data_IF_571167986168
#
_entry.id   IF_571167986168
#
_cell.length_a   1.000
_cell.length_b   1.000
_cell.length_c   1.000
_cell.angle_alpha   90.00
_cell.angle_beta   90.00
_cell.angle_gamma   90.00
#
_symmetry.space_group_name_H-M   'P 1'
#
loop_
_entity.id
_entity.type
_entity.pdbx_description
1 polymer ?
#
# COMPACT_ATOMS: atom_id res chain seq x y z
N UNK A 1 2.01 -51.91 30.23
CA UNK A 1 1.71 -50.85 29.36
C UNK A 1 1.57 -49.68 29.19
N UNK A 2 2.87 -49.27 29.40
CA UNK A 2 2.80 -47.28 29.33
C UNK A 2 2.41 -46.41 28.20
N UNK A 3 1.62 -46.11 28.44
CA UNK A 3 1.12 -45.04 27.38
C UNK A 3 2.00 -43.98 27.09
N UNK A 4 2.55 -44.19 25.66
CA UNK A 4 4.11 -43.53 25.39
C UNK A 4 3.32 -42.37 25.00
N UNK A 5 3.92 -41.08 25.60
CA UNK A 5 4.20 -39.78 25.61
C UNK A 5 4.06 -39.10 24.26
N UNK A 6 3.65 -38.76 23.45
CA UNK A 6 3.02 -37.64 22.67
C UNK A 6 3.88 -36.42 22.84
N UNK A 7 5.39 -36.25 22.46
CA UNK A 7 5.37 -34.66 22.91
C UNK A 7 5.32 -33.82 21.64
N UNK A 8 4.99 -32.79 22.54
CA UNK A 8 4.52 -31.33 21.44
C UNK A 8 5.20 -30.10 22.08
N UNK A 9 6.20 -29.95 20.61
CA UNK A 9 6.99 -28.70 20.62
C UNK A 9 6.11 -27.49 19.96
N UNK A 10 6.20 -26.37 20.48
CA UNK A 10 5.69 -25.07 20.07
C UNK A 10 6.41 -23.90 20.31
N UNK A 11 6.20 -22.92 18.93
CA UNK A 11 6.94 -21.49 19.12
C UNK A 11 6.21 -20.80 20.04
N UNK A 12 7.38 -19.76 20.78
CA UNK A 12 7.05 -18.62 21.64
C UNK A 12 6.00 -18.02 21.25
N UNK A 13 4.24 -18.06 22.02
CA UNK A 13 3.44 -17.16 21.83
C UNK A 13 3.71 -15.57 21.44
N UNK A 14 4.75 -15.12 22.12
CA UNK A 14 5.29 -13.79 21.93
C UNK A 14 5.76 -13.47 20.15
N UNK A 15 5.91 -14.85 19.53
CA UNK A 15 6.04 -14.40 18.13
C UNK A 15 5.19 -14.52 17.72
N UNK A 16 4.29 -15.38 17.45
CA UNK A 16 2.44 -15.81 17.16
C UNK A 16 2.11 -13.93 17.54
N UNK A 17 2.32 -13.69 18.55
CA UNK A 17 1.48 -12.01 18.68
C UNK A 17 2.41 -10.82 18.17
N UNK A 18 3.29 -11.08 17.73
CA UNK A 18 4.19 -10.48 16.57
C UNK A 18 4.12 -10.37 15.48
N UNK A 19 4.33 -11.66 15.25
CA UNK A 19 3.48 -11.27 13.33
C UNK A 19 2.23 -11.19 13.31
N UNK A 20 1.18 -11.88 14.13
CA UNK A 20 -0.10 -10.97 13.74
C UNK A 20 -0.55 -9.34 14.23
N UNK A 21 0.36 -8.48 14.99
CA UNK A 21 0.78 -7.61 15.28
C UNK A 21 1.01 -7.07 14.01
N UNK A 22 2.33 -7.54 13.63
CA UNK A 22 3.14 -6.86 12.13
C UNK A 22 1.92 -7.15 11.25
N UNK A 23 1.41 -8.11 10.93
CA UNK A 23 0.07 -8.39 10.09
C UNK A 23 -1.09 -6.81 10.12
N UNK A 24 -1.57 -6.75 10.71
CA UNK A 24 -2.38 -5.70 11.31
C UNK A 24 -1.98 -4.26 11.30
N UNK A 25 -0.41 -3.87 11.59
CA UNK A 25 -0.12 -2.75 11.07
C UNK A 25 0.20 -2.77 9.99
N UNK A 26 0.26 -3.85 8.69
CA UNK A 26 0.64 -3.35 7.60
C UNK A 26 -0.93 -3.38 7.00
N UNK A 27 -1.72 -4.04 7.12
CA UNK A 27 -3.40 -3.56 7.13
C UNK A 27 -3.49 -1.71 7.70
N UNK A 28 -3.55 -1.60 8.79
CA UNK A 28 -3.54 -0.58 9.33
C UNK A 28 -3.16 0.74 8.46
N UNK A 29 -1.78 0.27 7.95
CA UNK A 29 -0.81 1.56 6.94
C UNK A 29 -1.18 1.22 5.96
N UNK A 30 -1.76 0.11 5.30
CA UNK A 30 -1.61 0.04 3.66
C UNK A 30 -2.95 0.09 3.19
N UNK A 31 -4.05 -0.10 3.90
CA UNK A 31 -5.53 -0.71 3.39
C UNK A 31 -6.34 0.80 4.60
N UNK A 32 -6.07 1.07 5.78
CA UNK A 32 -6.58 1.54 6.59
C UNK A 32 -7.06 3.12 6.46
N UNK A 33 -5.62 3.39 6.92
CA UNK A 33 -5.13 4.67 6.68
C UNK A 33 -5.34 5.60 5.41
N UNK A 34 -5.11 5.00 4.06
CA UNK A 34 -5.07 5.52 2.79
C UNK A 34 -6.67 5.50 2.70
N UNK A 35 -7.34 4.82 2.97
CA UNK A 35 -9.02 4.60 2.41
C UNK A 35 -9.44 5.91 3.77
N UNK A 36 -9.03 6.06 5.00
CA UNK A 36 -9.79 7.17 6.17
C UNK A 36 -9.63 8.37 5.27
N UNK A 37 -8.32 8.43 4.74
CA UNK A 37 -7.51 9.68 4.36
C UNK A 37 -8.49 10.05 3.36
N UNK A 38 -8.98 9.19 2.29
CA UNK A 38 -9.36 9.68 0.96
C UNK A 38 -10.84 9.81 0.78
N UNK A 39 -11.37 9.27 2.05
CA UNK A 39 -12.63 9.48 2.87
C UNK A 39 -13.37 10.26 3.38
N UNK A 40 -12.39 11.38 3.71
CA UNK A 40 -12.35 12.14 5.03
C UNK A 40 -12.68 13.16 4.46
N UNK A 41 -14.00 13.82 4.81
CA UNK A 41 -14.37 15.20 4.47
C UNK A 41 -14.67 15.65 3.62
N UNK A 42 -14.92 14.39 2.24
CA UNK A 42 -15.26 14.66 1.34
C UNK A 42 -16.91 13.75 0.90
N UNK A 43 -17.34 15.01 0.07
CA UNK A 43 -18.65 14.30 -0.92
C UNK A 43 -18.14 12.67 -1.50
N UNK A 44 -17.40 12.42 -2.30
CA UNK A 44 -16.52 11.71 -3.08
C UNK A 44 -14.97 11.72 -2.94
N UNK A 45 -14.45 10.40 -2.67
CA UNK A 45 -13.20 9.92 -2.08
C UNK A 45 -11.91 10.44 -3.16
N UNK A 46 -11.34 10.72 -2.33
CA UNK A 46 -9.81 11.44 -2.96
C UNK A 46 -9.19 10.31 -3.24
N UNK A 47 -9.08 9.60 -4.61
CA UNK A 47 -8.32 8.27 -5.01
C UNK A 47 -7.06 8.65 -6.10
N UNK A 48 -6.66 9.97 -5.87
CA UNK A 48 -5.75 10.88 -6.58
C UNK A 48 -4.29 9.91 -5.74
N UNK A 49 -3.94 9.39 -4.65
CA UNK A 49 -2.69 8.63 -4.07
C UNK A 49 -3.14 7.72 -3.78
N UNK A 50 -3.73 7.02 -3.17
CA UNK A 50 -4.44 5.70 -2.49
C UNK A 50 -4.59 4.57 -3.57
N UNK A 51 -4.65 4.19 -4.59
CA UNK A 51 -4.62 3.15 -5.60
C UNK A 51 -3.04 2.84 -5.84
N UNK A 52 -2.30 4.06 -5.98
CA UNK A 52 -0.87 4.52 -6.28
C UNK A 52 -0.09 4.09 -4.60
N UNK A 53 -0.51 4.48 -3.84
CA UNK A 53 0.20 4.06 -2.52
C UNK A 53 -0.17 2.21 -2.39
N UNK A 54 -1.57 1.85 -2.68
CA UNK A 54 -1.73 0.54 -2.33
C UNK A 54 -1.12 -0.51 -3.33
N UNK A 55 -0.46 0.01 -4.58
CA UNK A 55 0.27 -0.45 -5.36
C UNK A 55 1.65 -0.76 -4.87
N UNK A 56 2.28 0.10 -4.57
CA UNK A 56 3.82 0.09 -4.22
C UNK A 56 3.56 -0.61 -3.13
N UNK A 57 2.69 -0.32 -2.05
CA UNK A 57 2.80 -1.35 -0.45
C UNK A 57 2.68 -2.50 -0.71
N UNK A 58 1.63 -3.11 -1.89
CA UNK A 58 1.47 -4.34 -2.02
C UNK A 58 2.49 -5.25 -2.35
N UNK A 59 3.90 -4.76 -2.32
CA UNK A 59 4.99 -5.12 -2.45
C UNK A 59 5.72 -5.72 -1.13
N UNK A 60 4.84 -4.99 -0.05
CA UNK A 60 5.58 -5.51 1.56
C UNK A 60 4.97 -7.14 1.97
N UNK A 61 3.49 -6.83 1.48
CA UNK A 61 2.85 -8.06 1.90
C UNK A 61 3.58 -9.52 0.86
N UNK A 62 3.77 -9.22 0.38
CA UNK A 62 4.14 -10.57 -0.57
C UNK A 62 5.34 -11.24 0.19
N UNK A 63 6.24 -10.65 0.42
CA UNK A 63 7.68 -11.42 1.49
C UNK A 63 7.08 -12.17 2.86
N UNK A 64 6.04 -10.94 3.55
CA UNK A 64 5.78 -11.25 4.58
C UNK A 64 4.40 -12.45 4.28
N UNK A 65 3.48 -12.85 3.88
CA UNK A 65 2.83 -13.79 3.95
C UNK A 65 3.65 -15.02 3.41
N UNK A 66 4.88 -14.80 2.71
CA UNK A 66 6.04 -15.87 3.19
C UNK A 66 6.46 -16.48 3.53
N UNK A 67 6.95 -15.61 4.71
CA UNK A 67 7.32 -16.02 5.59
C UNK A 67 6.46 -16.58 6.32
N UNK A 68 5.03 -16.26 6.89
CA UNK A 68 4.19 -16.79 7.85
C UNK A 68 3.85 -18.18 7.22
N UNK A 69 3.70 -18.22 5.83
CA UNK A 69 3.46 -19.58 5.18
C UNK A 69 4.21 -21.10 5.61
N UNK A 70 5.97 -20.45 5.91
CA UNK A 70 6.75 -21.44 6.14
C UNK A 70 6.66 -21.06 7.23
N UNK A 71 6.62 -20.63 8.22
CA UNK A 71 6.88 -21.14 9.60
C UNK A 71 5.96 -21.95 10.38
N UNK A 72 6.78 -23.07 10.38
CA UNK A 72 6.88 -24.62 11.55
C UNK A 72 5.90 -23.98 12.88
N UNK A 73 4.57 -23.93 13.10
CA UNK A 73 4.30 -23.62 14.42
C UNK A 73 4.27 -24.59 15.48
N UNK A 74 3.63 -25.70 15.58
CA UNK A 74 3.98 -26.92 16.15
C UNK A 74 4.90 -28.30 15.35
N UNK A 75 5.40 -28.86 16.44
CA UNK A 75 6.15 -30.21 15.84
C UNK A 75 5.64 -31.04 17.13
N UNK A 76 4.80 -32.33 16.52
CA UNK A 76 4.33 -33.13 17.53
C UNK A 76 5.28 -34.31 16.88
N UNK A 77 6.12 -35.22 18.20
CA UNK A 77 6.88 -36.24 18.13
C UNK A 77 6.11 -37.49 18.54
N UNK A 78 5.92 -38.66 17.78
CA UNK A 78 5.67 -39.80 18.43
C UNK A 78 6.07 -41.04 17.58
N UNK A 79 5.88 -42.04 18.20
CA UNK A 79 7.19 -43.37 18.02
C UNK A 79 7.13 -43.57 16.48
N UNK A 80 5.77 -43.82 15.81
CA UNK A 80 5.69 -43.94 14.58
C UNK A 80 6.24 -42.68 13.29
N UNK A 81 5.91 -41.61 13.83
CA UNK A 81 6.20 -40.59 12.88
C UNK A 81 6.22 -39.18 13.69
N UNK A 82 5.94 -38.14 12.67
CA UNK A 82 5.96 -36.92 13.50
C UNK A 82 4.83 -36.04 12.64
N UNK A 83 4.11 -34.73 13.18
CA UNK A 83 3.22 -34.17 12.68
C UNK A 83 3.84 -32.44 13.08
N UNK A 84 3.41 -31.78 11.76
CA UNK A 84 3.83 -31.08 11.46
C UNK A 84 2.39 -29.80 11.69
N UNK A 85 2.57 -28.49 12.08
CA UNK A 85 1.59 -27.45 11.82
C UNK A 85 2.32 -26.17 11.06
N UNK A 86 2.08 -25.54 10.17
CA UNK A 86 2.47 -24.53 9.63
C UNK A 86 1.15 -23.22 10.47
N UNK A 87 1.87 -22.30 10.19
CA UNK A 87 1.26 -20.90 10.93
C UNK A 87 -0.14 -20.99 10.07
N UNK A 88 -0.62 -21.17 8.42
CA UNK A 88 -1.36 -20.95 7.96
C UNK A 88 -1.75 -22.51 6.89
N UNK A 89 -1.47 -23.44 7.87
CA UNK A 89 -2.08 -24.43 7.36
C UNK A 89 -2.86 -25.86 8.46
N UNK A 90 -3.52 -26.78 8.03
CA UNK A 90 -3.80 -27.85 8.61
C UNK A 90 -2.22 -28.89 9.01
N UNK A 91 -2.47 -29.46 10.13
CA UNK A 91 -1.78 -30.36 10.75
C UNK A 91 -1.58 -31.47 9.42
N UNK A 92 -0.51 -31.80 9.65
CA UNK A 92 0.11 -33.18 8.18
C UNK A 92 1.25 -33.99 9.36
N UNK A 93 0.90 -35.48 8.78
CA UNK A 93 1.63 -36.33 9.56
C UNK A 93 2.48 -36.65 8.48
N UNK A 94 3.55 -37.36 9.23
CA UNK A 94 4.73 -37.99 8.25
C UNK A 94 5.38 -38.97 9.35
N UNK A 95 6.29 -40.08 8.79
CA UNK A 95 6.74 -40.97 8.93
C UNK A 95 8.34 -40.32 9.26
N UNK A 96 9.17 -40.99 9.77
CA UNK A 96 10.56 -40.50 10.06
C UNK A 96 11.08 -41.18 9.01
N UNK A 97 10.93 -42.18 8.21
CA UNK A 97 11.62 -42.75 6.69
C UNK A 97 10.93 -41.76 5.53
N UNK A 98 10.51 -40.55 5.92
CA UNK A 98 9.88 -39.30 5.06
C UNK A 98 10.86 -38.63 4.94
N UNK A 99 11.85 -38.46 6.00
CA UNK A 99 13.23 -37.63 5.66
C UNK A 99 14.10 -38.27 4.71
N UNK A 100 14.47 -37.22 3.90
CA UNK A 100 15.11 -37.25 3.04
C UNK A 100 16.76 -36.82 3.34
N UNK A 101 16.78 -35.56 4.08
CA UNK A 101 18.19 -34.92 3.95
C UNK A 101 17.56 -33.67 5.13
N UNK A 102 18.41 -33.32 5.75
CA UNK A 102 18.13 -32.44 6.50
C UNK A 102 19.73 -31.54 6.36
N UNK A 103 19.38 -30.17 6.56
CA UNK A 103 20.86 -28.46 6.56
C UNK A 103 20.26 -28.12 8.22
N UNK A 104 21.49 -27.64 8.53
CA UNK A 104 21.63 -26.44 9.60
C UNK A 104 22.65 -25.73 9.07
N UNK A 105 22.14 -24.21 9.57
CA UNK A 105 22.91 -22.62 8.94
C UNK A 105 22.16 -22.05 10.13
N UNK A 106 23.17 -20.95 9.75
CA UNK A 106 23.05 -19.87 10.89
C UNK A 106 22.48 -18.97 9.90
N UNK A 107 21.46 -17.89 10.30
CA UNK A 107 21.07 -16.95 9.81
C UNK A 107 20.70 -15.65 11.00
N UNK A 108 21.04 -14.64 10.02
CA UNK A 108 21.16 -12.76 10.54
C UNK A 108 19.68 -12.23 11.10
N UNK A 109 19.07 -12.40 12.13
CA UNK A 109 18.05 -11.77 12.17
C UNK A 109 17.97 -9.98 12.69
N UNK A 110 16.94 -9.41 12.63
CA UNK A 110 17.22 -7.47 13.43
C UNK A 110 17.58 -7.48 14.93
N UNK A 111 18.96 -8.56 15.23
CA UNK A 111 18.95 -8.36 16.81
C UNK A 111 19.81 -8.89 17.17
N UNK A 112 20.19 -10.70 16.61
CA UNK A 112 20.93 -11.45 16.87
C UNK A 112 20.77 -12.47 15.86
N UNK A 113 21.90 -13.65 15.75
CA UNK A 113 22.31 -14.49 14.60
C UNK A 113 21.81 -15.83 15.58
N UNK A 114 21.13 -16.19 14.77
CA UNK A 114 19.63 -17.85 15.35
C UNK A 114 20.33 -18.77 14.22
N UNK A 115 20.07 -20.44 14.93
CA UNK A 115 20.15 -21.32 13.37
C UNK A 115 18.84 -21.75 13.10
N UNK A 116 19.54 -22.25 11.88
CA UNK A 116 17.71 -22.65 11.12
C UNK A 116 18.10 -24.12 11.09
N UNK A 117 17.19 -24.67 11.57
CA UNK A 117 16.85 -26.51 10.57
C UNK A 117 16.34 -26.77 9.76
N UNK A 118 16.34 -26.86 8.66
CA UNK A 118 15.63 -27.05 7.52
C UNK A 118 15.49 -28.63 6.85
N UNK A 119 14.58 -29.45 7.31
CA UNK A 119 14.46 -30.91 7.26
C UNK A 119 13.32 -31.05 5.96
N UNK A 120 14.09 -31.56 5.03
CA UNK A 120 13.58 -32.01 3.43
C UNK A 120 12.78 -32.98 3.29
N UNK A 121 11.33 -33.19 3.16
CA UNK A 121 10.92 -34.19 2.96
C UNK A 121 10.53 -35.04 1.61
N UNK A 122 10.12 -36.21 1.28
CA UNK A 122 9.72 -36.40 -0.35
C UNK A 122 9.21 -35.05 -0.72
N UNK A 123 8.39 -34.96 -0.15
CA UNK A 123 6.88 -34.23 -0.87
C UNK A 123 6.86 -33.07 -0.38
N UNK A 124 7.40 -32.63 1.16
CA UNK A 124 7.47 -30.81 1.71
C UNK A 124 8.20 -30.79 2.32
N UNK A 125 8.75 -29.64 2.80
CA UNK A 125 9.59 -29.37 4.13
C UNK A 125 9.61 -28.51 5.02
N UNK A 126 10.05 -28.44 6.20
CA UNK A 126 9.71 -27.34 7.37
C UNK A 126 11.14 -27.15 7.76
N UNK A 127 10.98 -25.84 8.71
CA UNK A 127 11.97 -25.29 8.85
C UNK A 127 11.71 -25.24 11.11
N UNK A 128 12.72 -25.05 11.53
CA UNK A 128 12.52 -25.12 12.90
C UNK A 128 13.65 -24.10 13.43
N UNK A 129 13.46 -23.00 13.65
CA UNK A 129 14.24 -21.74 13.96
C UNK A 129 14.84 -21.62 15.10
N UNK A 130 16.11 -21.57 16.23
CA UNK A 130 16.61 -21.53 17.44
C UNK A 130 15.92 -20.08 18.45
N UNK A 131 15.44 -18.94 17.81
CA UNK A 131 15.16 -17.97 18.37
C UNK A 131 13.26 -18.22 17.99
N UNK A 132 13.00 -18.83 17.66
CA UNK A 132 11.69 -19.59 17.58
C UNK A 132 11.12 -20.47 18.32
N UNK A 133 11.75 -21.43 18.34
CA UNK A 133 11.63 -22.65 19.16
C UNK A 133 12.50 -22.95 20.64
N UNK A 134 11.84 -22.79 21.88
CA UNK A 134 12.62 -22.51 22.74
C UNK A 134 13.38 -24.14 23.01
N UNK A 135 13.15 -25.18 22.65
CA UNK A 135 13.40 -26.43 22.43
C UNK A 135 14.37 -26.85 21.11
N UNK A 136 14.89 -26.30 20.50
CA UNK A 136 14.98 -26.30 18.86
C UNK A 136 16.32 -27.52 19.26
N UNK A 137 17.32 -27.35 20.37
CA UNK A 137 18.50 -28.56 20.81
C UNK A 137 17.82 -29.48 20.52
N UNK A 138 16.70 -30.08 21.28
CA UNK A 138 16.40 -30.97 21.21
C UNK A 138 15.69 -31.65 19.89
N UNK A 139 15.30 -30.59 19.28
CA UNK A 139 14.22 -31.20 17.78
C UNK A 139 15.95 -31.19 16.95
N UNK A 140 16.44 -30.17 16.98
CA UNK A 140 17.80 -30.83 16.17
C UNK A 140 18.53 -32.22 16.74
N UNK A 141 18.41 -32.22 17.85
CA UNK A 141 19.15 -34.05 18.00
C UNK A 141 18.21 -34.91 17.84
N UNK A 142 16.65 -35.11 17.80
CA UNK A 142 16.09 -35.88 16.98
C UNK A 142 15.89 -35.86 15.31
N UNK A 143 15.80 -35.22 15.21
CA UNK A 143 15.36 -34.77 13.61
C UNK A 143 17.01 -35.00 12.30
N UNK A 144 17.97 -34.49 13.08
CA UNK A 144 18.96 -34.46 13.11
C UNK A 144 19.68 -36.29 12.69
N UNK A 145 19.54 -37.17 13.54
CA UNK A 145 19.20 -38.87 13.34
C UNK A 145 18.72 -39.42 11.90
N UNK A 146 17.78 -38.75 11.66
CA UNK A 146 17.51 -39.18 9.77
C UNK A 146 17.26 -38.26 8.86
N UNK A 147 17.82 -39.08 7.61
CA UNK A 147 18.42 -38.34 6.57
C UNK A 147 20.14 -37.88 6.29
N UNK A 148 20.44 -37.73 5.48
CA UNK A 148 21.69 -37.46 5.30
C UNK A 148 21.87 -35.60 5.42
N UNK A 149 22.81 -35.21 5.70
CA UNK A 149 23.10 -33.83 5.70
C UNK A 149 23.35 -32.88 4.99
N UNK A 150 23.06 -32.21 3.97
CA UNK A 150 23.45 -31.86 2.70
C UNK A 150 23.32 -30.28 3.04
N UNK A 151 24.15 -29.92 2.16
CA UNK A 151 24.11 -28.40 1.76
C UNK A 151 22.94 -27.81 1.44
N UNK A 152 22.36 -26.63 1.86
CA UNK A 152 21.31 -25.60 1.79
C UNK A 152 21.02 -26.01 0.55
N UNK A 153 19.41 -26.37 0.31
CA UNK A 153 18.90 -26.32 -0.97
C UNK A 153 17.63 -24.92 -0.87
N UNK A 154 17.28 -23.89 -1.42
CA UNK A 154 16.59 -23.00 -1.84
C UNK A 154 14.56 -23.71 -2.78
N UNK A 155 14.09 -24.66 -1.93
CA UNK A 155 13.24 -25.35 -2.59
C UNK A 155 12.12 -24.35 -1.91
N UNK A 156 11.00 -24.90 -2.88
CA UNK A 156 9.43 -24.34 -2.17
C UNK A 156 8.20 -26.00 -2.72
N UNK A 157 7.08 -25.90 -2.15
CA UNK A 157 6.36 -26.74 -2.39
C UNK A 157 5.52 -26.23 -3.86
N UNK A 158 4.54 -27.36 -4.07
CA UNK A 158 4.06 -26.60 -5.52
C UNK A 158 3.02 -25.95 -4.91
N UNK A 159 2.09 -26.00 -3.59
CA UNK A 159 1.12 -25.46 -3.59
C UNK A 159 1.63 -23.62 -2.92
N UNK A 160 2.97 -23.49 -2.21
CA UNK A 160 3.78 -22.24 -2.47
C UNK A 160 3.86 -21.92 -3.24
N UNK A 161 4.81 -22.56 -4.44
CA UNK A 161 4.65 -22.03 -6.16
C UNK A 161 3.54 -21.30 -6.03
N UNK A 162 2.45 -21.93 -6.44
CA UNK A 162 1.07 -21.70 -7.07
C UNK A 162 0.44 -20.48 -6.16
N UNK A 163 0.50 -20.04 -4.85
CA UNK A 163 -0.03 -19.42 -3.72
C UNK A 163 0.97 -18.06 -4.40
N UNK A 164 2.26 -18.04 -4.48
CA UNK A 164 2.95 -17.10 -5.05
C UNK A 164 2.90 -16.37 -6.26
N UNK A 165 2.57 -17.59 -7.65
CA UNK A 165 1.98 -17.02 -8.40
C UNK A 165 0.27 -16.62 -8.85
N UNK A 166 -0.34 -16.39 -7.74
CA UNK A 166 -1.88 -15.89 -7.65
C UNK A 166 -1.67 -14.74 -7.15
N UNK A 167 -0.85 -14.55 -6.04
CA UNK A 167 -0.28 -13.10 -5.29
C UNK A 167 0.21 -12.16 -6.33
N UNK A 168 0.91 -12.44 -6.95
CA UNK A 168 2.12 -11.75 -7.63
C UNK A 168 1.05 -11.31 -9.55
N UNK A 169 -0.09 -12.47 -9.95
CA UNK A 169 -0.85 -12.01 -10.80
C UNK A 169 -2.01 -11.18 -10.56
N UNK A 170 -2.79 -11.65 -9.38
CA UNK A 170 -3.62 -10.22 -8.19
C UNK A 170 -2.65 -9.16 -8.58
N UNK A 171 -1.83 -8.86 -8.05
CA UNK A 171 -1.03 -7.36 -8.09
C UNK A 171 -1.08 -7.20 -9.35
N UNK A 172 -0.15 -7.57 -10.21
CA UNK A 172 -0.33 -7.18 -11.52
C UNK A 172 -1.54 -6.75 -12.46
N UNK A 173 -2.72 -7.46 -12.19
CA UNK A 173 -3.91 -7.16 -12.41
C UNK A 173 -4.84 -6.11 -11.91
N UNK A 174 -4.10 -5.12 -10.34
CA UNK A 174 -4.45 -4.47 -9.43
C UNK A 174 -3.93 -3.22 -10.37
N UNK A 175 -2.35 -3.28 -10.94
CA UNK A 175 -1.43 -2.35 -11.16
C UNK A 175 -2.24 -2.31 -12.82
N UNK A 176 -2.78 -3.34 -13.43
CA UNK A 176 -3.35 -2.50 -14.74
C UNK A 176 -4.57 -1.82 -14.47
N UNK A 177 -5.55 -2.42 -13.56
CA UNK A 177 -6.38 -1.65 -12.84
C UNK A 177 -6.24 0.15 -12.82
N UNK A 178 -5.55 -0.03 -12.24
CA UNK A 178 -4.91 1.75 -11.61
C UNK A 178 -4.10 2.23 -12.88
N UNK A 179 -3.60 2.20 -13.92
CA UNK A 179 -3.12 2.22 -15.05
C UNK A 179 -4.26 2.44 -15.72
N UNK A 180 -5.69 1.82 -16.27
CA UNK A 180 -6.64 1.78 -16.48
C UNK A 180 -7.76 3.24 -16.06
N UNK A 181 -7.57 3.20 -14.90
CA UNK A 181 -8.14 3.90 -14.03
C UNK A 181 -7.28 5.32 -14.19
N UNK A 182 -6.19 5.50 -14.50
CA UNK A 182 -5.46 6.76 -14.91
C UNK A 182 -5.92 7.73 -15.67
N UNK A 183 -6.19 6.54 -17.13
CA UNK A 183 -6.85 7.09 -18.54
C UNK A 183 -8.48 7.06 -18.01
N UNK A 184 -9.00 6.93 -17.53
CA UNK A 184 -10.61 6.76 -17.58
C UNK A 184 -10.73 8.08 -16.71
N UNK A 185 -9.86 8.48 -15.80
CA UNK A 185 -10.02 9.69 -14.92
C UNK A 185 -9.32 10.51 -15.69
N UNK A 186 -8.65 10.55 -16.84
CA UNK A 186 -7.99 11.58 -17.46
C UNK A 186 -9.06 12.67 -18.46
N UNK A 187 -9.49 13.54 -18.43
CA UNK A 187 -9.65 14.35 -18.89
C UNK A 187 -8.28 14.93 -19.82
N UNK A 188 -8.87 14.71 -21.00
CA UNK A 188 -7.89 15.24 -22.03
C UNK A 188 -7.15 16.91 -21.72
N UNK A 189 -6.41 17.19 -21.98
CA UNK A 189 -5.73 18.54 -21.31
C UNK A 189 -6.01 18.92 -23.01
N UNK A 190 -7.67 19.48 -22.64
CA UNK A 190 -7.83 20.79 -23.66
C UNK A 190 -7.23 22.11 -23.77
N UNK A 191 -6.68 22.26 -24.37
CA UNK A 191 -5.50 23.67 -24.49
C UNK A 191 -6.37 24.62 -24.58
N UNK A 192 -7.94 24.45 -24.82
CA UNK A 192 -8.59 25.61 -25.05
C UNK A 192 -8.14 26.77 -23.80
N UNK A 193 -8.43 27.76 -23.84
CA UNK A 193 -8.17 28.63 -22.56
C UNK A 193 -9.64 28.80 -21.98
N UNK A 194 -9.68 28.63 -20.08
CA UNK A 194 -10.69 28.59 -19.48
C UNK A 194 -11.10 29.95 -19.27
N UNK A 195 -12.87 29.55 -19.63
CA UNK A 195 -13.36 30.99 -19.28
C UNK A 195 -13.60 31.04 -17.69
N UNK A 196 -13.65 32.41 -17.01
CA UNK A 196 -13.35 32.80 -15.69
C UNK A 196 -14.67 32.99 -15.61
N UNK A 197 -14.91 32.78 -14.13
CA UNK A 197 -16.66 33.04 -13.70
C UNK A 197 -16.48 33.40 -12.21
N UNK A 198 -16.74 34.77 -11.98
CA UNK A 198 -17.17 34.86 -10.85
C UNK A 198 -17.81 34.59 -9.66
N UNK A 199 -17.13 34.34 -8.63
CA UNK A 199 -18.00 33.82 -7.42
C UNK A 199 -17.77 34.08 -6.16
N UNK A 200 -18.98 34.83 -5.76
CA UNK A 200 -18.78 36.05 -4.46
C UNK A 200 -19.98 35.23 -3.26
N UNK A 201 -19.10 35.10 -2.61
CA UNK A 201 -19.23 35.08 -1.18
C UNK A 201 -18.48 35.23 0.25
N UNK A 202 -18.83 35.01 1.52
CA UNK A 202 -18.21 35.40 2.72
C UNK A 202 -17.03 34.42 2.99
N UNK A 203 -15.98 35.09 3.37
CA UNK A 203 -14.45 33.96 3.91
C UNK A 203 -15.21 33.81 5.50
N UNK A 204 -15.09 32.65 5.30
CA UNK A 204 -15.01 31.43 6.28
C UNK A 204 -13.85 31.45 7.20
N UNK A 205 -13.07 31.03 6.40
CA UNK A 205 -11.32 30.73 6.87
C UNK A 205 -10.18 30.77 5.72
N UNK A 206 -9.40 31.18 6.07
CA UNK A 206 -8.04 30.96 5.22
C UNK A 206 -6.39 30.40 6.12
N UNK A 207 -6.00 29.63 5.14
CA UNK A 207 -5.06 28.54 5.46
C UNK A 207 -3.85 28.80 4.52
N UNK A 208 -2.90 29.26 4.63
CA UNK A 208 -1.80 28.97 4.38
C UNK A 208 -1.29 27.77 3.71
N UNK A 209 -0.80 27.25 2.70
CA UNK A 209 -0.18 25.86 2.31
C UNK A 209 1.58 26.04 2.28
N UNK A 210 1.56 25.47 3.23
CA UNK A 210 3.44 25.58 4.03
C UNK A 210 3.79 24.21 3.78
N UNK A 211 3.84 22.89 3.11
CA UNK A 211 4.30 21.53 3.15
C UNK A 211 5.50 22.26 3.37
N UNK A 212 6.31 21.37 4.46
CA UNK A 212 7.91 21.46 4.76
C UNK A 212 8.22 22.41 4.91
N UNK A 213 7.53 23.92 5.53
CA UNK A 213 8.18 24.90 5.21
C UNK A 213 8.10 25.60 4.18
N UNK A 214 8.19 25.78 3.24
CA UNK A 214 8.16 26.01 1.79
C UNK A 214 6.71 26.57 1.23
N UNK A 215 6.26 27.72 1.11
CA UNK A 215 5.01 28.55 0.70
C UNK A 215 4.28 28.34 -0.80
N UNK A 216 3.59 27.30 -0.62
CA UNK A 216 2.89 27.09 -2.44
C UNK A 216 1.53 27.79 -2.73
N UNK A 217 0.90 28.35 -1.62
CA UNK A 217 -0.02 29.18 -1.88
C UNK A 217 -1.35 29.10 -0.81
N UNK A 218 -2.58 29.28 -0.82
CA UNK A 218 -3.65 30.03 -0.22
C UNK A 218 -4.99 29.18 -0.31
N UNK A 219 -5.50 28.65 1.05
CA UNK A 219 -6.86 28.15 0.97
C UNK A 219 -7.90 28.90 1.54
N UNK A 220 -8.57 29.36 0.38
CA UNK A 220 -10.05 30.31 1.12
C UNK A 220 -11.03 29.40 1.09
N UNK A 221 -11.69 29.27 2.09
CA UNK A 221 -12.91 28.39 2.86
C UNK A 221 -14.22 29.51 2.32
N UNK A 222 -15.16 29.32 1.92
CA UNK A 222 -16.61 30.26 1.66
C UNK A 222 -17.30 29.57 2.67
N UNK A 223 -18.43 30.29 3.02
CA UNK A 223 -19.35 29.85 4.14
C UNK A 223 -20.47 28.73 3.52
N UNK A 224 -20.79 29.46 2.23
CA UNK A 224 -21.85 28.79 1.43
C UNK A 224 -21.35 26.76 1.03
N UNK A 225 -19.80 27.54 1.15
CA UNK A 225 -19.40 25.61 0.67
C UNK A 225 -18.37 25.15 0.68
N UNK A 226 -18.92 24.73 2.79
CA UNK A 226 -17.82 24.74 4.06
C UNK A 226 -16.97 23.27 3.01
N UNK A 227 -17.60 22.23 2.21
CA UNK A 227 -16.95 20.76 2.15
C UNK A 227 -15.75 21.47 0.71
N UNK A 228 -15.69 22.74 -0.13
CA UNK A 228 -15.09 22.83 -0.95
C UNK A 228 -13.44 23.87 -0.39
N UNK A 229 -12.40 23.50 -1.03
CA UNK A 229 -11.33 24.41 -0.66
C UNK A 229 -10.58 25.36 -1.74
N UNK A 230 -11.35 26.68 -1.82
CA UNK A 230 -10.72 27.26 -3.36
C UNK A 230 -9.08 27.38 -2.62
N UNK A 231 -8.34 27.21 -3.72
CA UNK A 231 -6.77 27.29 -3.80
C UNK A 231 -5.86 28.10 -4.86
N UNK A 232 -5.54 29.40 -4.38
CA UNK A 232 -4.62 30.07 -5.13
C UNK A 232 -2.88 29.83 -5.05
N UNK A 233 -2.76 28.94 -6.06
CA UNK A 233 -1.20 28.75 -6.07
C UNK A 233 -0.21 29.41 -6.30
N UNK A 234 0.54 30.17 -5.59
CA UNK A 234 1.97 30.90 -5.32
C UNK A 234 2.07 30.61 -6.84
N UNK A 235 2.79 29.79 -7.94
CA UNK A 235 3.19 29.62 -8.94
C UNK A 235 1.87 30.48 -10.26
N UNK A 236 0.85 30.91 -10.03
CA UNK A 236 -0.40 30.86 -10.93
C UNK A 236 -0.01 32.58 -10.80
N UNK A 237 0.59 33.27 -10.01
CA UNK A 237 0.42 34.77 -9.86
C UNK A 237 2.27 35.28 -9.46
N UNK A 238 2.41 36.52 -10.61
CA UNK A 238 3.52 37.19 -10.42
C UNK A 238 3.31 37.63 -8.76
N UNK A 239 2.37 38.08 -8.56
CA UNK A 239 2.35 39.18 -7.05
C UNK A 239 2.34 37.99 -6.17
N UNK A 240 3.29 38.37 -4.97
CA UNK A 240 3.23 37.27 -3.61
C UNK A 240 2.13 37.14 -2.58
N UNK A 241 1.63 36.11 -3.17
CA UNK A 241 0.72 35.45 -2.29
C UNK A 241 0.65 35.24 -0.91
N UNK A 242 2.09 35.34 -0.06
CA UNK A 242 2.23 35.68 1.44
C UNK A 242 1.57 36.13 2.25
N UNK A 243 1.45 38.07 2.36
CA UNK A 243 0.50 38.85 2.73
C UNK A 243 -0.92 37.88 3.12
N UNK A 244 -1.59 37.40 2.19
CA UNK A 244 -3.03 37.27 1.45
C UNK A 244 -4.00 36.84 2.99
N UNK A 245 -2.98 36.12 3.82
CA UNK A 245 -3.69 35.60 4.99
C UNK A 245 -3.96 36.98 6.06
N UNK A 246 -2.99 37.70 6.28
CA UNK A 246 -3.33 39.00 6.96
C UNK A 246 -4.13 40.30 6.45
N UNK A 247 -4.34 40.07 4.76
CA UNK A 247 -5.23 41.26 4.27
C UNK A 247 -6.22 40.85 4.13
N UNK A 248 -6.80 39.26 3.85
CA UNK A 248 -7.74 39.15 3.49
C UNK A 248 -8.67 39.17 4.94
N UNK A 249 -9.58 39.91 5.00
CA UNK A 249 -10.34 39.73 6.56
C UNK A 249 -12.02 38.77 6.71
N UNK A 250 -11.72 37.90 6.86
CA UNK A 250 -12.33 36.87 7.48
C UNK A 250 -14.01 37.74 7.66
N UNK A 251 -14.97 36.83 7.16
CA UNK A 251 -16.53 37.10 7.72
C UNK A 251 -16.62 38.63 7.11
N UNK A 252 -16.27 38.73 5.59
CA UNK A 252 -16.22 39.74 4.59
C UNK A 252 -16.50 39.18 3.19
N UNK A 253 -17.76 39.70 2.51
CA UNK A 253 -17.70 39.26 0.82
C UNK A 253 -15.95 39.17 0.26
N UNK A 254 -16.00 38.19 -0.02
CA UNK A 254 -14.67 37.90 -1.46
C UNK A 254 -15.49 37.77 -2.61
N UNK A 255 -14.90 38.00 -3.81
CA UNK A 255 -14.82 37.25 -5.03
C UNK A 255 -13.71 36.83 -5.51
N UNK A 256 -14.30 35.67 -5.79
CA UNK A 256 -13.14 34.78 -6.59
C UNK A 256 -12.82 34.16 -7.72
N UNK A 257 -12.07 34.46 -9.12
CA UNK A 257 -12.22 33.85 -10.10
C UNK A 257 -11.69 32.65 -10.13
N UNK A 258 -12.93 31.67 -10.80
CA UNK A 258 -12.49 30.03 -11.20
C UNK A 258 -13.22 29.60 -12.45
N UNK A 259 -12.75 28.66 -13.19
CA UNK A 259 -12.82 27.94 -14.15
C UNK A 259 -14.50 28.13 -14.51
N UNK A 260 -14.82 28.30 -15.54
CA UNK A 260 -16.68 28.23 -15.60
C UNK A 260 -16.58 26.91 -15.37
N UNK A 261 -16.24 25.53 -15.91
CA UNK A 261 -16.66 24.38 -15.69
C UNK A 261 -16.22 23.55 -14.47
N UNK A 262 -15.39 24.12 -14.07
CA UNK A 262 -15.43 24.04 -12.13
C UNK A 262 -16.79 24.52 -11.25
N UNK A 263 -17.32 25.67 -11.70
CA UNK A 263 -18.20 26.53 -11.55
C UNK A 263 -19.34 25.37 -11.86
N UNK A 264 -19.75 24.82 -13.10
CA UNK A 264 -20.88 24.08 -13.93
C UNK A 264 -20.81 22.73 -12.96
N UNK A 265 -20.13 22.21 -12.72
CA UNK A 265 -19.79 20.75 -12.29
C UNK A 265 -20.22 20.94 -10.68
N UNK A 266 -19.09 21.27 -9.94
CA UNK A 266 -19.10 21.65 -8.71
C UNK A 266 -19.47 22.30 -7.43
N UNK A 267 -20.24 23.45 -8.13
CA UNK A 267 -21.21 24.38 -7.29
C UNK A 267 -22.75 24.53 -8.36
N UNK A 268 -23.00 24.66 -9.11
CA UNK A 268 -24.02 24.81 -9.68
C UNK A 268 -24.81 23.44 -10.31
N UNK A 269 -23.73 22.75 -10.21
CA UNK A 269 -24.68 21.29 -10.55
C UNK A 269 -24.98 21.05 -11.86
N UNK A 270 -24.47 21.99 -13.18
CA UNK A 270 -25.61 21.98 -14.47
C UNK A 270 -24.88 21.04 -15.14
N UNK A 271 -23.49 20.43 -14.80
CA UNK A 271 -22.63 19.54 -15.88
C UNK A 271 -22.63 18.07 -15.02
N UNK A 272 -22.89 17.04 -15.93
CA UNK A 272 -21.95 15.84 -14.95
C UNK A 272 -20.57 15.61 -14.18
N UNK A 273 -20.44 15.35 -13.67
CA UNK A 273 -19.13 14.84 -12.85
C UNK A 273 -18.13 13.88 -13.78
N UNK A 274 -17.37 14.37 -14.40
CA UNK A 274 -16.44 13.14 -15.10
C UNK A 274 -15.60 12.20 -13.99
N UNK A 275 -15.50 10.86 -14.19
CA UNK A 275 -14.51 10.08 -13.40
C UNK A 275 -13.71 11.05 -12.42
N UNK A 276 -12.77 11.26 -13.39
CA UNK A 276 -11.76 12.69 -12.89
C UNK A 276 -12.18 13.72 -12.05
N UNK A 277 -13.07 13.99 -12.13
CA UNK A 277 -13.44 15.42 -11.06
C UNK A 277 -14.36 14.41 -9.79
N UNK A 278 -15.10 13.21 -9.87
CA UNK A 278 -15.24 12.73 -8.37
C UNK A 278 -13.79 12.46 -7.77
N UNK A 279 -13.30 11.55 -8.25
CA UNK A 279 -12.34 10.74 -7.64
C UNK A 279 -10.65 11.40 -7.59
N UNK A 280 -10.59 12.25 -8.25
CA UNK A 280 -9.06 13.47 -7.90
C UNK A 280 -9.34 14.55 -7.09
N UNK A 281 -9.39 15.09 -5.96
CA UNK A 281 -9.21 15.96 -5.68
C UNK A 281 -10.21 16.81 -5.84
N UNK A 282 -11.77 16.69 -5.92
CA UNK A 282 -12.95 16.72 -5.63
C UNK A 282 -13.50 17.84 -4.98
N UNK A 283 -12.84 17.60 -3.62
CA UNK A 283 -12.80 19.37 -2.72
C UNK A 283 -12.02 20.09 -3.10
N UNK A 284 -11.31 20.64 -4.23
CA UNK A 284 -10.45 21.10 -4.52
C UNK A 284 -10.88 22.11 -5.80
N UNK A 285 -10.70 23.30 -5.33
CA UNK A 285 -10.90 24.43 -6.32
C UNK A 285 -9.52 25.15 -7.14
N UNK A 286 -9.18 25.37 -8.20
CA UNK A 286 -8.36 26.79 -8.36
C UNK A 286 -9.17 27.54 -8.30
N UNK A 287 -8.01 28.75 -7.82
CA UNK A 287 -9.04 30.52 -8.05
C UNK A 287 -7.72 31.02 -9.37
N UNK A 288 -7.63 31.68 -9.52
CA UNK A 288 -7.20 32.85 -10.44
C UNK A 288 -7.54 34.09 -10.42
N UNK A 289 -8.21 34.79 -9.42
CA UNK A 289 -8.30 36.18 -8.83
C UNK A 289 -9.10 36.62 -8.17
N UNK A 290 -8.71 36.91 -6.87
CA UNK A 290 -9.13 37.22 -5.44
C UNK A 290 -9.10 38.32 -5.17
N UNK A 291 -10.57 39.08 -5.08
CA UNK A 291 -10.57 40.36 -5.02
C UNK A 291 -11.76 40.63 -3.57
N UNK A 292 -11.57 41.29 -3.03
CA UNK A 292 -12.08 41.64 -1.66
C UNK A 292 -11.76 43.26 -1.73
N UNK A 293 -12.74 44.18 -1.97
CA UNK A 293 -12.94 45.38 -2.11
C UNK A 293 -11.55 46.20 -2.28
N UNK A 294 -11.17 47.46 -1.22
CA UNK A 294 -10.28 47.98 -1.54
C UNK A 294 -9.09 47.28 -0.62
N UNK A 295 -9.12 46.12 -0.12
CA UNK A 295 -8.13 44.98 0.46
C UNK A 295 -6.99 44.59 -0.21
N UNK A 296 -7.69 43.96 -1.21
CA UNK A 296 -6.97 43.09 -1.96
C UNK A 296 -7.52 42.80 -3.49
N UNK A 297 -6.73 43.11 -4.95
CA UNK A 297 -7.29 42.63 -5.89
C UNK A 297 -6.15 42.16 -6.80
N UNK A 298 -5.80 40.54 -7.14
CA UNK A 298 -4.92 39.88 -7.50
C UNK A 298 -5.80 39.09 -8.97
N UNK A 299 -4.90 38.54 -9.87
CA UNK A 299 -5.10 38.40 -10.83
C UNK A 299 -4.18 37.53 -11.45
N UNK A 300 -4.28 36.19 -12.00
CA UNK A 300 -3.46 35.34 -12.95
C UNK A 300 -2.66 36.01 -13.90
N UNK A 301 -1.27 35.96 -14.24
CA UNK A 301 -0.85 36.78 -14.74
C UNK A 301 -0.48 35.59 -16.05
N UNK A 302 -0.73 34.62 -16.21
CA UNK A 302 -1.07 33.44 -17.07
C UNK A 302 -2.13 33.22 -17.80
N UNK A 303 -2.64 33.15 -19.05
CA UNK A 303 -3.57 31.99 -19.59
C UNK A 303 -4.02 30.63 -19.03
N UNK A 304 -5.28 31.11 -18.45
CA UNK A 304 -5.68 29.72 -17.43
C UNK A 304 -6.34 28.70 -18.06
N UNK A 305 -6.16 27.51 -18.10
CA UNK A 305 -6.35 26.42 -19.21
C UNK A 305 -7.16 25.45 -18.21
N UNK A 306 -7.74 24.75 -18.47
CA UNK A 306 -8.93 23.43 -18.45
C UNK A 306 -8.42 22.86 -17.09
N UNK A 307 -8.45 22.40 -16.11
CA UNK A 307 -7.58 21.36 -15.44
C UNK A 307 -7.70 20.09 -16.01
N UNK A 308 -6.37 19.34 -16.32
CA UNK A 308 -6.25 18.55 -16.30
C UNK A 308 -5.92 17.31 -14.76
N UNK A 309 -7.09 16.35 -14.77
CA UNK A 309 -7.31 15.89 -13.44
C UNK A 309 -5.54 15.14 -13.53
N UNK A 310 -5.30 14.36 -14.45
CA UNK A 310 -4.52 12.70 -14.46
C UNK A 310 -3.34 13.69 -15.37
N UNK A 311 -2.34 13.11 -14.80
CA UNK A 311 -0.99 12.94 -16.09
C UNK A 311 -1.19 11.31 -15.89
N UNK A 312 -2.12 10.38 -16.99
CA UNK A 312 -1.65 9.34 -16.86
C UNK A 312 -0.39 8.79 -17.39
N UNK A 313 0.49 9.41 -18.51
CA UNK A 313 1.93 9.11 -18.79
C UNK A 313 2.76 8.95 -17.29
N UNK A 314 3.08 10.16 -16.71
CA UNK A 314 3.64 9.33 -15.16
C UNK A 314 3.31 8.72 -15.14
N UNK A 315 2.07 8.43 -14.48
CA UNK A 315 1.33 7.52 -13.88
C UNK A 315 1.51 6.23 -14.35
N UNK A 316 1.30 6.00 -15.11
CA UNK A 316 1.81 4.42 -16.21
C UNK A 316 3.18 4.13 -16.26
N UNK A 317 4.33 5.20 -16.57
CA UNK A 317 5.91 5.07 -16.01
C UNK A 317 5.98 4.19 -15.12
N UNK A 318 5.62 4.54 -13.95
CA UNK A 318 5.85 4.16 -12.19
C UNK A 318 5.43 2.70 -12.26
N UNK A 319 3.63 3.05 -12.90
CA UNK A 319 3.21 1.45 -12.64
C UNK A 319 3.87 0.05 -13.82
N UNK A 320 4.37 0.60 -14.82
CA UNK A 320 4.65 -0.23 -15.48
C UNK A 320 6.11 -0.60 -14.91
N UNK A 321 6.88 0.12 -14.44
CA UNK A 321 7.97 -0.50 -13.55
C UNK A 321 7.90 -1.34 -12.36
N UNK A 322 6.35 -1.31 -12.20
CA UNK A 322 5.72 -2.11 -10.49
C UNK A 322 5.66 -3.49 -11.37
N UNK A 323 5.03 -2.98 -12.67
CA UNK A 323 4.66 -4.82 -12.94
C UNK A 323 6.28 -5.35 -13.76
N UNK A 324 7.55 -4.86 -14.07
CA UNK A 324 8.70 -5.27 -14.25
C UNK A 324 8.89 -6.38 -13.38
N UNK A 325 8.78 -5.45 -12.04
CA UNK A 325 8.58 -6.09 -10.42
C UNK A 325 7.84 -7.42 -10.36
N UNK A 326 6.53 -7.28 -10.86
CA UNK A 326 6.02 -8.67 -10.63
C UNK A 326 6.98 -10.04 -11.92
N UNK A 327 6.90 -9.17 -13.05
CA UNK A 327 7.74 -9.88 -13.75
C UNK A 327 8.95 -10.41 -13.38
N UNK A 328 9.59 -9.84 -13.13
CA UNK A 328 11.18 -10.69 -12.16
C UNK A 328 11.01 -11.53 -10.64
N UNK A 329 10.04 -11.05 -9.96
CA UNK A 329 9.47 -11.95 -9.21
C UNK A 329 8.45 -13.43 -9.57
N UNK A 330 7.85 -13.35 -10.73
CA UNK A 330 6.98 -14.13 -11.21
C UNK A 330 8.20 -15.61 -12.05
N UNK A 331 9.27 -15.03 -12.66
CA UNK A 331 10.44 -15.49 -13.21
C UNK A 331 11.66 -16.02 -12.05
N UNK A 332 11.36 -15.33 -10.95
CA UNK A 332 12.27 -15.64 -9.64
C UNK A 332 11.54 -16.94 -9.47
N UNK A 333 10.14 -17.08 -9.07
CA UNK A 333 9.31 -17.97 -8.24
C UNK A 333 9.38 -19.25 -9.54
N UNK A 334 9.34 -19.09 -10.17
CA UNK A 334 9.33 -20.30 -11.64
C UNK A 334 11.03 -20.83 -11.58
N UNK A 335 11.77 -20.22 -11.42
CA UNK A 335 13.36 -20.88 -10.93
C UNK A 335 13.10 -21.39 -10.28
N UNK A 336 12.72 -21.27 -9.06
CA UNK A 336 13.05 -22.09 -7.68
C UNK A 336 12.39 -23.64 -7.81
N UNK A 337 13.42 -24.63 -7.75
CA UNK A 337 13.75 -26.10 -7.40
C UNK A 337 11.89 -26.36 -6.61
N UNK A 338 10.92 -26.92 -7.65
CA UNK A 338 9.86 -27.28 -6.42
C UNK A 338 10.38 -29.14 -6.01
N UNK A 339 9.79 -29.41 -5.05
CA UNK A 339 9.66 -30.44 -4.29
C UNK A 339 8.68 -31.12 -4.75
N UNK A 340 8.85 -31.92 -5.71
CA UNK A 340 7.34 -32.96 -6.71
C UNK A 340 7.51 -33.96 -6.08
N UNK A 341 5.55 -34.10 -5.55
CA UNK A 341 5.10 -35.54 -5.39
C UNK A 341 5.38 -36.04 -6.68
N UNK A 342 6.55 -37.54 -6.47
CA UNK A 342 6.13 -38.45 -7.45
C UNK A 342 4.58 -39.29 -7.39
#
# INVERSE_FOLDING_TARGET
>A
MVAQREETFRISQRIVYWLVFGLFMILLATVVLPVTIALAGQPYADLSFAPLYGAAAAFIWIPYLAECWRLTKTVTLSEQGFSIRKLARKTRQFRYSDIVAHNERKEVGRGDSFMVLTVYLKNDFFIIKSNTFPEYDRLKAHFCQFGESIPYRKVVTLPERNRLRWLLAGLALFIIANILFGYLAHNQADHTKARLTAVTDVVDRITENRPKGSFKGVYVRLRQWPELNFYASRRAYTQSLQPLKEVIRVNQPITLLIPESEFRKKIAHTEPLTIGDKYIKYGLISVYGIYQDHAVRLQSAEPVFEPTRTNPLFRTILLVFLLLICWTGWVYVDRHSVIRTD
#
